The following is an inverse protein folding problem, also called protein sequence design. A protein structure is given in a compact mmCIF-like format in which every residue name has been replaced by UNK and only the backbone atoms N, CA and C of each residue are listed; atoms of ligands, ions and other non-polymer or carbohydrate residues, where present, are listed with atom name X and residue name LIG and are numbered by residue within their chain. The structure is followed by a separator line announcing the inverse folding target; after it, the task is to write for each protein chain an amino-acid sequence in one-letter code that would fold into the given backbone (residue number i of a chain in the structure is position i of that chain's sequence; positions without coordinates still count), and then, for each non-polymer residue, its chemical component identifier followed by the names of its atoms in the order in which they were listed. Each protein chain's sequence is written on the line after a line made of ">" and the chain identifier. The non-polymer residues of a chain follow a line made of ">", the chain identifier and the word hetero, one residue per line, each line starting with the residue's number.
data_IF_480449760531
#
_entry.id   IF_480449760531
#
_cell.length_a   1.000
_cell.length_b   1.000
_cell.length_c   1.000
_cell.angle_alpha   90.00
_cell.angle_beta   90.00
_cell.angle_gamma   90.00
#
_symmetry.space_group_name_H-M   'P 1'
#
loop_
_entity.id
_entity.type
_entity.pdbx_description
1 polymer ?
#
# COMPACT_ATOMS: atom_id res chain seq x y z
N UNK A 1 -16.33 -25.17 -13.58
CA UNK A 1 -14.85 -24.49 -13.01
C UNK A 1 -15.53 -23.47 -11.79
N UNK A 2 -14.49 -24.03 -10.74
CA UNK A 2 -14.98 -23.00 -9.35
C UNK A 2 -14.10 -22.15 -9.08
N UNK A 3 -14.47 -20.70 -9.29
CA UNK A 3 -13.53 -20.12 -9.34
C UNK A 3 -12.71 -19.71 -8.03
N UNK A 4 -11.26 -19.19 -8.37
CA UNK A 4 -10.57 -19.44 -7.02
C UNK A 4 -10.82 -18.29 -6.27
N UNK A 5 -11.57 -19.02 -4.97
CA UNK A 5 -12.52 -17.45 -4.24
C UNK A 5 -11.52 -16.80 -3.92
N UNK A 6 -10.69 -17.43 -3.15
CA UNK A 6 -9.38 -16.97 -2.22
C UNK A 6 -7.85 -15.88 -3.13
N UNK A 7 -8.62 -14.68 -3.90
CA UNK A 7 -7.27 -13.98 -4.80
C UNK A 7 -5.94 -13.19 -3.88
N UNK A 8 -5.95 -13.41 -2.84
CA UNK A 8 -5.08 -12.55 -2.53
C UNK A 8 -3.86 -13.62 -2.25
N UNK A 9 -3.69 -15.14 -2.12
CA UNK A 9 -2.75 -15.81 -1.94
C UNK A 9 -1.75 -16.49 -2.74
N UNK A 10 -1.61 -15.39 -4.17
CA UNK A 10 -1.07 -16.48 -5.64
C UNK A 10 0.06 -16.72 -5.26
N UNK A 11 0.96 -15.75 -5.07
CA UNK A 11 2.31 -15.72 -5.51
C UNK A 11 3.48 -15.82 -4.05
N UNK A 12 4.38 -16.95 -4.10
CA UNK A 12 4.74 -17.61 -2.29
C UNK A 12 6.30 -15.99 -2.76
N UNK A 13 6.74 -16.05 -4.07
CA UNK A 13 7.95 -15.25 -4.13
C UNK A 13 7.95 -14.11 -5.37
N UNK A 14 8.61 -13.22 -5.78
CA UNK A 14 8.81 -12.64 -6.40
C UNK A 14 9.93 -12.54 -7.12
N UNK A 15 10.10 -12.60 -8.57
CA UNK A 15 11.90 -12.02 -9.15
C UNK A 15 11.50 -11.15 -10.17
N UNK A 16 12.03 -9.75 -9.29
CA UNK A 16 11.50 -8.36 -9.92
C UNK A 16 13.06 -7.98 -10.63
N UNK A 17 13.03 -8.22 -11.89
CA UNK A 17 14.00 -7.13 -13.32
C UNK A 17 13.71 -5.65 -13.26
N UNK A 18 15.11 -5.04 -13.47
CA UNK A 18 14.95 -3.27 -13.90
C UNK A 18 15.64 -3.22 -12.88
N UNK A 19 15.53 -3.43 -11.35
CA UNK A 19 16.06 -2.86 -10.01
C UNK A 19 17.70 -2.76 -10.77
N UNK A 20 18.23 -1.45 -10.41
CA UNK A 20 19.80 -1.56 -10.42
C UNK A 20 20.35 -1.99 -9.37
N UNK A 21 21.72 -2.49 -9.49
CA UNK A 21 22.74 -2.00 -8.24
C UNK A 21 23.18 -1.48 -8.02
N UNK A 22 24.25 -0.44 -7.36
CA UNK A 22 24.91 0.44 -7.50
C UNK A 22 26.37 0.73 -8.77
N UNK A 23 26.54 -0.66 -9.28
CA UNK A 23 27.41 -0.54 -10.39
C UNK A 23 26.79 -0.68 -11.42
N UNK A 24 25.34 -0.55 -11.46
CA UNK A 24 24.59 0.26 -12.79
C UNK A 24 24.18 -1.46 -13.56
N UNK A 25 24.42 -2.90 -12.49
CA UNK A 25 24.20 -3.75 -12.69
C UNK A 25 22.93 -4.33 -12.41
N UNK A 26 22.32 -4.76 -13.55
CA UNK A 26 20.67 -4.96 -13.82
C UNK A 26 20.38 -6.96 -12.92
N UNK A 27 20.32 -6.57 -11.59
CA UNK A 27 20.03 -8.52 -11.36
C UNK A 27 18.94 -8.47 -11.05
N UNK A 28 17.95 -9.75 -11.45
CA UNK A 28 16.99 -9.90 -10.29
C UNK A 28 17.14 -9.74 -9.04
N UNK A 29 15.51 -9.43 -8.60
CA UNK A 29 16.01 -9.05 -7.14
C UNK A 29 14.46 -9.92 -6.80
N UNK A 30 15.21 -11.36 -5.73
CA UNK A 30 14.26 -12.40 -5.40
C UNK A 30 13.67 -11.64 -4.02
N UNK A 31 12.10 -11.30 -3.83
CA UNK A 31 11.67 -11.39 -2.78
C UNK A 31 10.52 -12.55 -2.17
N UNK A 32 10.80 -12.15 -0.97
CA UNK A 32 9.87 -13.41 -0.35
C UNK A 32 8.50 -12.85 -0.01
N UNK A 33 7.39 -13.31 -0.15
CA UNK A 33 5.93 -13.02 0.67
C UNK A 33 6.37 -12.69 2.12
N UNK A 34 5.70 -11.95 2.67
CA UNK A 34 5.20 -11.92 3.59
C UNK A 34 3.83 -11.65 4.48
N UNK A 35 3.21 -12.02 5.48
CA UNK A 35 2.34 -11.66 6.33
C UNK A 35 2.42 -10.23 5.92
N UNK A 36 1.08 -9.21 5.93
CA UNK A 36 1.16 -8.18 6.73
C UNK A 36 0.94 -7.98 8.08
N UNK A 37 -0.26 -8.76 8.30
CA UNK A 37 -0.63 -8.39 9.89
C UNK A 37 -1.74 -9.70 9.84
N UNK A 38 -1.41 -10.78 11.32
CA UNK A 38 -2.17 -11.85 11.50
C UNK A 38 -3.75 -11.20 11.36
N UNK A 39 -4.35 -12.48 11.12
CA UNK A 39 -5.92 -11.96 11.02
C UNK A 39 -6.67 -11.62 12.54
N UNK A 40 -7.60 -10.78 12.88
CA UNK A 40 -7.71 -10.23 14.13
C UNK A 40 -8.18 -11.33 14.59
N UNK A 41 -7.91 -11.46 15.69
CA UNK A 41 -8.34 -12.51 16.78
C UNK A 41 -9.53 -12.26 17.44
N UNK A 42 -11.03 -12.70 17.22
CA UNK A 42 -12.08 -12.42 18.16
C UNK A 42 -11.82 -12.69 19.85
N UNK A 43 -11.08 -11.86 20.51
CA UNK A 43 -11.10 -11.75 21.91
C UNK A 43 -12.37 -11.42 22.07
N UNK A 44 -13.31 -12.49 22.78
CA UNK A 44 -14.09 -12.37 23.46
C UNK A 44 -14.15 -11.92 25.05
N UNK A 45 -14.14 -10.16 24.91
CA UNK A 45 -13.76 -9.48 26.14
C UNK A 45 -13.19 -8.02 25.62
N UNK A 46 -13.32 -7.23 26.83
CA UNK A 46 -13.22 -5.87 26.85
C UNK A 46 -11.47 -5.93 27.35
N UNK A 47 -11.07 -6.64 27.86
CA UNK A 47 -9.37 -7.00 28.28
C UNK A 47 -8.66 -8.20 27.09
N UNK A 48 -8.28 -6.87 26.16
CA UNK A 48 -6.99 -7.46 25.33
C UNK A 48 -5.96 -7.93 26.46
N UNK A 49 -6.03 -9.44 26.30
CA UNK A 49 -4.90 -9.84 27.36
C UNK A 49 -3.62 -9.40 26.77
N UNK A 50 -2.78 -9.01 28.13
CA UNK A 50 -0.98 -9.05 27.92
C UNK A 50 -0.52 -9.92 26.98
N UNK A 51 -0.84 -9.71 25.91
CA UNK A 51 0.30 -10.35 24.70
C UNK A 51 1.77 -10.71 25.25
N UNK A 52 2.23 -11.52 25.62
CA UNK A 52 3.90 -12.03 26.49
C UNK A 52 4.21 -11.71 24.89
N UNK A 53 5.39 -11.41 24.45
CA UNK A 53 5.87 -11.46 23.38
C UNK A 53 6.14 -12.91 22.75
N UNK A 54 5.42 -13.44 21.77
CA UNK A 54 5.87 -14.11 21.66
C UNK A 54 6.91 -13.92 20.34
N UNK A 55 8.09 -15.11 20.52
CA UNK A 55 8.48 -14.84 19.25
C UNK A 55 7.77 -15.33 17.56
N UNK A 56 7.60 -14.87 17.06
CA UNK A 56 6.51 -14.83 15.53
C UNK A 56 8.02 -14.85 14.88
N UNK A 57 7.97 -16.03 14.34
CA UNK A 57 8.65 -16.72 13.39
C UNK A 57 8.19 -15.62 11.96
N UNK A 58 9.09 -14.86 11.61
CA UNK A 58 9.13 -14.25 10.11
C UNK A 58 8.59 -15.24 9.43
N UNK A 59 9.34 -16.74 9.50
CA UNK A 59 9.38 -17.73 8.22
C UNK A 59 8.23 -17.74 7.40
N UNK A 60 8.06 -17.80 6.47
CA UNK A 60 7.19 -17.96 5.20
C UNK A 60 6.20 -18.49 5.49
N UNK A 61 4.58 -18.20 6.30
CA UNK A 61 4.10 -19.54 6.44
C UNK A 61 3.57 -20.47 5.28
N UNK A 62 3.72 -21.41 5.33
CA UNK A 62 3.45 -22.64 4.16
C UNK A 62 1.89 -22.56 4.21
N UNK A 63 1.79 -21.30 4.11
CA UNK A 63 0.33 -21.35 3.00
C UNK A 63 0.97 -22.32 2.25
N UNK A 64 0.25 -22.60 1.03
CA UNK A 64 0.38 -23.51 -0.50
C UNK A 64 0.42 -22.45 -1.63
N UNK A 65 1.08 -21.09 -1.33
CA UNK A 65 1.31 -20.14 -3.05
C UNK A 65 2.22 -21.25 -3.65
N UNK A 66 1.24 -21.43 -4.33
CA UNK A 66 1.96 -22.81 -6.00
C UNK A 66 3.05 -22.42 -6.51
N UNK A 67 2.82 -20.78 -6.75
CA UNK A 67 3.64 -19.84 -7.60
C UNK A 67 4.37 -18.65 -7.13
N UNK A 68 5.83 -18.64 -8.18
CA UNK A 68 6.42 -17.39 -8.04
C UNK A 68 6.30 -16.54 -9.37
N UNK A 69 6.07 -15.39 -8.98
CA UNK A 69 6.04 -14.33 -10.44
C UNK A 69 7.39 -13.49 -10.91
N UNK A 70 7.59 -13.96 -12.19
CA UNK A 70 8.81 -13.51 -12.65
C UNK A 70 8.49 -11.76 -13.71
N UNK A 71 8.98 -10.72 -12.84
CA UNK A 71 8.31 -9.71 -13.53
C UNK A 71 9.41 -8.58 -13.82
N UNK A 72 9.56 -7.55 -14.46
CA UNK A 72 10.44 -6.44 -14.66
C UNK A 72 9.35 -4.71 -14.50
N UNK A 73 10.48 -4.16 -13.94
CA UNK A 73 9.85 -2.67 -13.56
C UNK A 73 10.09 -1.98 -15.19
N UNK A 74 9.05 -1.15 -15.59
CA UNK A 74 9.07 -0.57 -16.90
C UNK A 74 9.22 0.73 -16.91
N UNK A 75 10.34 1.27 -17.32
CA UNK A 75 11.33 2.73 -16.78
C UNK A 75 10.98 3.62 -18.47
N UNK A 76 10.01 2.58 -19.30
CA UNK A 76 9.84 3.20 -20.30
C UNK A 76 8.21 3.88 -20.68
N UNK A 77 7.41 3.38 -20.10
CA UNK A 77 6.01 3.92 -20.36
C UNK A 77 5.98 5.46 -20.40
N UNK A 78 5.36 5.59 -21.56
CA UNK A 78 5.13 6.83 -22.01
C UNK A 78 4.38 7.25 -20.27
N UNK A 79 4.59 9.26 -19.91
CA UNK A 79 3.48 9.36 -19.04
C UNK A 79 2.65 9.91 -19.61
N UNK A 80 1.58 9.46 -18.84
CA UNK A 80 -0.17 9.30 -18.98
C UNK A 80 -0.26 11.07 -19.56
N UNK A 81 -0.63 10.47 -20.93
CA UNK A 81 -0.74 12.62 -21.44
C UNK A 81 -2.15 12.98 -21.38
N UNK A 82 -2.37 14.11 -20.63
CA UNK A 82 -3.08 14.88 -19.59
C UNK A 82 -2.97 15.04 -18.58
N UNK A 83 -2.17 14.68 -17.61
CA UNK A 83 -1.54 15.20 -16.24
C UNK A 83 -0.22 16.45 -16.78
N UNK A 84 -0.86 17.96 -16.34
CA UNK A 84 0.10 19.08 -16.05
C UNK A 84 0.49 18.48 -14.83
N UNK A 85 1.45 17.65 -14.63
CA UNK A 85 2.01 17.53 -13.41
C UNK A 85 3.38 18.61 -13.90
N UNK A 86 3.42 19.53 -13.41
CA UNK A 86 4.73 20.67 -13.38
C UNK A 86 5.73 19.82 -13.14
N UNK A 87 6.56 19.24 -14.27
CA UNK A 87 7.34 18.09 -13.88
C UNK A 87 8.70 19.08 -12.94
N UNK A 88 8.42 17.71 -12.12
CA UNK A 88 9.31 18.20 -10.45
C UNK A 88 10.84 17.42 -10.90
N UNK A 89 11.68 18.22 -10.90
CA UNK A 89 13.25 17.61 -11.19
C UNK A 89 13.38 16.23 -10.15
N UNK A 90 12.48 16.66 -9.01
CA UNK A 90 13.02 15.29 -8.12
C UNK A 90 12.06 14.20 -8.61
N UNK A 91 11.45 14.37 -9.18
CA UNK A 91 10.28 12.98 -9.57
C UNK A 91 11.10 12.17 -10.43
N UNK A 92 11.22 10.48 -9.64
CA UNK A 92 11.31 9.38 -10.26
C UNK A 92 11.06 9.23 -11.34
N UNK A 93 11.51 9.26 -12.40
CA UNK A 93 11.50 9.17 -13.96
C UNK A 93 10.88 7.66 -14.10
N UNK A 94 9.59 8.06 -14.88
CA UNK A 94 9.16 6.86 -15.01
C UNK A 94 8.00 6.27 -14.13
N UNK A 95 7.88 6.53 -12.31
CA UNK A 95 7.10 6.34 -11.54
C UNK A 95 5.82 7.13 -11.77
N UNK A 96 4.71 6.47 -11.97
CA UNK A 96 3.02 6.21 -12.08
C UNK A 96 2.95 7.41 -11.22
N UNK A 97 3.25 6.83 -9.39
CA UNK A 97 3.22 8.01 -8.15
C UNK A 97 4.44 8.15 -7.49
N UNK A 98 4.55 9.07 -6.96
CA UNK A 98 5.40 8.68 -5.96
C UNK A 98 5.05 9.42 -4.00
N UNK A 99 5.09 9.06 -3.52
CA UNK A 99 4.91 9.20 -1.59
C UNK A 99 5.32 9.54 -1.07
N UNK A 100 5.22 9.76 0.85
CA UNK A 100 6.13 9.67 1.29
C UNK A 100 6.73 7.67 1.89
N UNK A 101 5.87 7.07 1.65
CA UNK A 101 6.02 5.92 2.29
C UNK A 101 6.65 4.97 0.82
N UNK A 102 6.37 5.70 -0.26
CA UNK A 102 6.78 4.87 -1.55
C UNK A 102 7.14 5.27 -2.64
N UNK A 103 7.40 4.00 -3.99
CA UNK A 103 7.03 4.82 -5.46
C UNK A 103 7.08 3.98 -6.38
N UNK A 104 5.54 4.22 -7.06
CA UNK A 104 4.75 2.98 -7.66
C UNK A 104 5.62 2.91 -9.28
N UNK A 105 5.64 2.18 -9.66
CA UNK A 105 6.11 1.71 -11.07
C UNK A 105 5.17 0.73 -11.69
N UNK A 106 5.08 0.52 -12.96
CA UNK A 106 4.34 -0.12 -13.92
C UNK A 106 5.47 -1.46 -14.13
N UNK A 107 4.59 -2.90 -13.74
CA UNK A 107 5.47 -4.37 -13.85
C UNK A 107 4.90 -4.69 -15.30
N UNK A 108 5.56 -5.53 -15.81
CA UNK A 108 5.60 -5.89 -17.09
C UNK A 108 5.87 -7.79 -16.48
N UNK A 109 4.30 -8.57 -16.26
CA UNK A 109 5.05 -9.57 -16.00
C UNK A 109 5.37 -10.73 -16.99
N UNK A 110 6.63 -11.52 -17.01
CA UNK A 110 7.39 -12.44 -17.65
C UNK A 110 7.17 -13.58 -17.67
N UNK A 111 6.74 -13.86 -16.78
CA UNK A 111 6.49 -15.67 -16.21
C UNK A 111 5.60 -15.79 -14.65
N UNK A 112 5.44 -17.18 -14.73
CA UNK A 112 4.64 -17.51 -13.58
C UNK A 112 5.03 -19.18 -13.96
N UNK A 113 6.18 -19.43 -12.39
CA UNK A 113 6.42 -20.59 -12.13
C UNK A 113 5.57 -21.47 -11.20
N UNK A 114 5.81 -23.06 -11.04
CA UNK A 114 6.25 -23.45 -12.43
C UNK A 114 5.15 -23.79 -13.44
N UNK A 115 6.49 -23.61 -14.44
CA UNK A 115 5.65 -23.53 -15.88
C UNK A 115 4.95 -24.76 -16.71
N UNK A 116 4.86 -25.94 -15.80
CA UNK A 116 4.40 -26.51 -16.25
C UNK A 116 2.78 -27.27 -15.92
N UNK A 117 2.56 -25.86 -14.55
CA UNK A 117 1.26 -26.19 -14.08
C UNK A 117 0.39 -25.85 -15.22
N UNK A 118 -1.14 -26.28 -15.60
CA UNK A 118 -1.85 -25.25 -16.37
C UNK A 118 -2.94 -24.38 -15.67
N UNK A 119 -2.55 -24.25 -14.53
CA UNK A 119 -2.98 -23.06 -13.34
C UNK A 119 -2.32 -21.84 -13.58
N UNK A 120 -1.05 -21.77 -13.81
CA UNK A 120 -0.08 -20.88 -13.92
C UNK A 120 -0.24 -20.22 -15.41
N UNK A 121 -0.83 -20.71 -15.89
CA UNK A 121 -1.02 -20.40 -17.61
C UNK A 121 -2.47 -19.81 -17.13
N UNK A 122 -3.47 -20.32 -16.48
CA UNK A 122 -4.43 -19.82 -16.65
C UNK A 122 -4.35 -18.44 -15.74
N UNK A 123 -3.65 -18.45 -14.96
CA UNK A 123 -3.41 -16.93 -13.71
C UNK A 123 -2.96 -15.95 -14.48
N UNK A 124 -1.58 -16.57 -15.71
CA UNK A 124 -0.87 -15.91 -16.28
C UNK A 124 -2.19 -14.85 -17.18
N UNK A 125 -3.21 -15.51 -18.22
CA UNK A 125 -4.05 -14.98 -18.94
C UNK A 125 -5.09 -13.75 -18.20
N UNK A 126 -5.23 -14.40 -16.94
CA UNK A 126 -6.26 -13.75 -16.00
C UNK A 126 -6.14 -12.67 -14.86
N UNK A 127 -4.63 -12.45 -15.14
CA UNK A 127 -3.70 -11.48 -14.03
C UNK A 127 -4.35 -10.03 -15.14
N UNK A 128 -4.51 -9.05 -14.55
CA UNK A 128 -4.49 -7.53 -15.28
C UNK A 128 -3.36 -7.21 -15.14
N UNK A 129 -2.85 -5.79 -15.93
CA UNK A 129 -1.62 -4.78 -15.99
C UNK A 129 -1.63 -5.12 -14.20
N UNK A 130 -0.14 -5.06 -13.89
CA UNK A 130 0.59 -4.97 -12.44
C UNK A 130 0.69 -3.16 -12.48
N UNK A 131 1.06 -2.87 -11.36
CA UNK A 131 2.38 -1.84 -10.30
C UNK A 131 3.10 -2.42 -9.17
N UNK A 132 4.03 -1.75 -8.84
CA UNK A 132 4.74 -2.19 -7.88
C UNK A 132 5.12 -0.63 -7.00
N UNK A 133 4.19 -1.00 -6.17
CA UNK A 133 5.23 0.15 -4.81
C UNK A 133 6.09 -0.24 -4.27
N UNK A 134 7.37 0.41 -4.27
CA UNK A 134 8.38 -0.15 -3.56
C UNK A 134 8.68 0.96 -2.35
N UNK A 135 9.02 0.32 -1.19
CA UNK A 135 8.57 1.11 -0.01
C UNK A 135 10.16 2.04 0.39
N UNK A 136 10.05 3.44 0.37
CA UNK A 136 10.64 4.38 0.62
C UNK A 136 11.72 3.82 2.37
N UNK A 137 13.07 4.50 2.23
CA UNK A 137 13.55 3.94 3.33
C UNK A 137 12.95 4.33 4.52
N UNK A 138 12.81 3.59 5.84
CA UNK A 138 12.06 3.85 7.17
C UNK A 138 10.55 3.33 6.61
N UNK A 139 9.62 3.41 5.79
CA UNK A 139 8.46 2.91 5.46
C UNK A 139 8.02 1.64 5.38
N UNK A 140 9.17 0.43 5.10
CA UNK A 140 8.69 -0.79 4.87
C UNK A 140 7.12 -1.32 6.05
N UNK A 141 7.31 -0.44 7.25
CA UNK A 141 6.21 -0.93 7.93
C UNK A 141 4.91 0.07 7.46
N UNK A 142 5.01 0.76 6.83
CA UNK A 142 3.54 1.54 6.60
C UNK A 142 2.98 0.76 5.29
N UNK A 143 4.00 0.19 4.10
CA UNK A 143 3.55 -0.63 3.23
C UNK A 143 2.82 -1.76 3.56
N UNK A 144 3.47 -2.34 5.03
CA UNK A 144 3.11 -3.55 5.36
C UNK A 144 1.73 -3.53 5.96
N UNK A 145 1.19 -2.34 6.84
CA UNK A 145 0.07 -1.61 7.19
C UNK A 145 -0.92 -1.49 6.04
N UNK A 146 -0.45 -0.88 4.94
CA UNK A 146 -1.14 -0.46 3.45
C UNK A 146 -1.61 -2.22 3.14
N UNK A 147 -0.83 -2.81 2.60
CA UNK A 147 -1.06 -4.49 3.00
C UNK A 147 -2.44 -5.26 3.17
N UNK A 148 -2.29 -4.89 4.72
CA UNK A 148 -2.98 -5.39 6.21
C UNK A 148 -4.82 -4.98 5.57
N UNK A 149 -4.73 -3.20 4.94
CA UNK A 149 -5.98 -3.28 5.01
C UNK A 149 -6.46 -3.49 3.82
N UNK A 150 -5.86 -3.98 2.65
CA UNK A 150 -6.42 -4.69 1.32
C UNK A 150 -6.75 -5.93 1.99
N UNK A 151 -5.48 -6.96 2.81
CA UNK A 151 -6.31 -8.26 3.16
C UNK A 151 -8.06 -8.44 4.12
N UNK A 152 -7.91 -6.89 4.94
CA UNK A 152 -9.23 -6.95 5.36
C UNK A 152 -10.43 -6.42 4.41
N UNK A 153 -10.02 -5.35 3.32
CA UNK A 153 -11.04 -5.35 2.81
C UNK A 153 -11.80 -6.21 1.57
N UNK A 154 -10.44 -7.37 1.02
CA UNK A 154 -10.71 -8.54 0.74
C UNK A 154 -11.79 -9.21 1.06
N UNK A 155 -11.47 -9.66 2.65
CA UNK A 155 -12.30 -10.57 3.71
C UNK A 155 -14.00 -9.93 3.84
N UNK A 156 -13.74 -8.35 3.10
CA UNK A 156 -15.33 -7.94 3.16
C UNK A 156 -16.10 -7.71 1.75
N UNK A 157 -15.26 -8.24 1.09
CA UNK A 157 -15.63 -8.82 -0.42
C UNK A 157 -15.48 -7.06 -1.24
N UNK A 158 -15.06 -6.76 -0.56
CA UNK A 158 -14.24 -5.18 -1.36
C UNK A 158 -13.37 -4.96 -2.55
N UNK A 159 -12.19 -5.78 -2.12
CA UNK A 159 -11.22 -6.06 -3.88
C UNK A 159 -11.73 -5.79 -5.24
N UNK A 160 -11.37 -5.68 -6.03
CA UNK A 160 -11.87 -5.11 -7.27
C UNK A 160 -13.34 -4.06 -7.11
N UNK A 161 -13.70 -4.03 -6.00
CA UNK A 161 -14.97 -3.55 -5.68
C UNK A 161 -15.00 -1.43 -5.59
N UNK A 162 -14.02 -1.14 -4.85
CA UNK A 162 -13.37 0.09 -4.20
C UNK A 162 -12.48 0.10 -3.94
N UNK A 163 -11.34 -1.19 -4.15
CA UNK A 163 -10.10 -1.20 -3.67
C UNK A 163 -9.48 -1.89 -4.88
N UNK A 164 -8.52 -1.70 -5.42
CA UNK A 164 -7.71 -3.15 -6.57
C UNK A 164 -7.01 -4.02 -6.01
N UNK A 165 -7.03 -5.13 -6.32
CA UNK A 165 -6.27 -6.20 -5.80
C UNK A 165 -4.97 -6.17 -5.58
N UNK A 166 -4.83 -6.68 -4.26
CA UNK A 166 -3.32 -6.57 -3.56
C UNK A 166 -2.54 -8.40 -3.53
N UNK A 167 -1.93 -8.54 -4.04
CA UNK A 167 -0.84 -9.26 -4.48
C UNK A 167 -0.26 -10.06 -3.44
N UNK A 168 -0.05 -8.89 -2.07
CA UNK A 168 0.56 -9.45 -1.12
C UNK A 168 1.92 -7.95 -1.24
N UNK A 169 2.58 -7.77 0.12
CA UNK A 169 3.99 -7.43 0.62
C UNK A 169 5.15 -8.65 0.57
N UNK A 170 6.14 -7.85 -0.18
CA UNK A 170 7.07 -8.89 -0.25
C UNK A 170 8.46 -8.39 0.03
N UNK A 171 9.33 -8.97 0.56
CA UNK A 171 10.88 -8.37 1.69
C UNK A 171 11.53 -9.14 0.88
N UNK A 172 12.74 -8.35 1.19
CA UNK A 172 14.48 -9.26 1.06
C UNK A 172 15.02 -8.35 1.78
N UNK A 173 16.06 -8.78 2.43
CA UNK A 173 17.34 -8.21 2.45
C UNK A 173 17.98 -8.54 1.64
N UNK A 174 18.81 -7.58 0.83
CA UNK A 174 19.76 -7.60 -0.01
C UNK A 174 20.95 -7.64 0.52
N UNK A 175 21.42 -8.86 0.34
CA UNK A 175 22.70 -9.44 1.61
C UNK A 175 23.82 -8.58 1.44
N UNK A 176 24.32 -8.47 2.66
CA UNK A 176 25.69 -8.29 3.90
C UNK A 176 26.72 -8.82 2.74
N UNK A 177 26.68 -9.77 2.00
CA UNK A 177 27.77 -10.19 1.47
C UNK A 177 29.13 -9.49 1.19
N UNK A 178 29.98 -9.55 1.85
CA UNK A 178 31.35 -9.11 2.39
C UNK A 178 32.24 -7.91 0.94
N UNK A 179 31.44 -8.22 -0.18
CA UNK A 179 31.52 -7.62 -1.30
C UNK A 179 30.01 -6.61 -2.19
N UNK A 180 29.10 -6.86 -1.49
CA UNK A 180 28.00 -6.44 -1.40
C UNK A 180 27.52 -5.11 -1.14
N UNK A 181 28.27 -4.65 -0.20
CA UNK A 181 27.97 -3.22 0.15
C UNK A 181 26.93 -2.38 -0.51
N UNK A 182 26.98 -2.82 -2.02
CA UNK A 182 26.66 -1.60 -2.77
C UNK A 182 25.07 -1.94 -3.51
N UNK A 183 24.25 -2.66 -3.17
CA UNK A 183 22.96 -2.75 -4.22
C UNK A 183 22.12 -1.51 -3.88
N UNK A 184 22.54 -0.33 -4.00
CA UNK A 184 21.45 0.52 -4.84
C UNK A 184 20.57 0.65 -5.35
N UNK A 185 19.12 0.51 -5.07
CA UNK A 185 18.47 0.06 -5.80
C UNK A 185 17.76 1.74 -6.27
N UNK A 186 18.52 1.59 -7.75
CA UNK A 186 19.16 3.23 -8.44
C UNK A 186 17.81 3.19 -9.36
N UNK A 187 16.87 4.01 -8.82
CA UNK A 187 15.71 4.55 -9.53
C UNK A 187 15.76 5.55 -10.03
N UNK A 188 15.71 5.63 -11.30
CA UNK A 188 16.39 6.70 -12.09
C UNK A 188 16.19 8.09 -11.49
N UNK A 189 17.16 9.01 -11.31
CA UNK A 189 16.99 10.18 -10.95
C UNK A 189 16.57 10.74 -9.20
N UNK A 190 16.58 9.29 -8.52
CA UNK A 190 15.71 9.15 -7.45
C UNK A 190 17.06 8.50 -6.51
N UNK A 191 17.96 9.23 -5.51
CA UNK A 191 18.59 8.59 -4.79
C UNK A 191 18.28 8.17 -3.37
N UNK A 192 17.80 7.04 -3.72
CA UNK A 192 17.00 6.77 -2.56
C UNK A 192 17.69 6.37 -1.36
N UNK A 193 19.65 6.51 -1.41
CA UNK A 193 20.51 6.57 -0.51
C UNK A 193 20.67 8.21 0.39
N UNK A 194 20.27 8.96 -0.44
CA UNK A 194 20.77 10.44 -0.27
C UNK A 194 19.40 11.00 1.25
N UNK A 195 18.44 9.85 0.90
CA UNK A 195 17.34 9.79 1.70
C UNK A 195 17.67 9.06 3.30
N UNK A 196 17.86 8.14 2.93
CA UNK A 196 18.16 7.20 4.05
C UNK A 196 19.99 7.67 4.51
N UNK A 197 20.62 8.48 3.88
CA UNK A 197 21.91 9.25 4.64
C UNK A 197 20.85 10.56 5.35
N UNK A 198 20.26 11.08 5.02
CA UNK A 198 20.08 12.25 6.04
C UNK A 198 19.71 11.49 7.40
N UNK A 199 20.29 12.46 8.30
CA UNK A 199 19.85 11.96 9.96
C UNK A 199 18.66 11.62 10.23
N UNK A 200 18.42 10.62 10.50
CA UNK A 200 16.65 10.53 10.89
C UNK A 200 16.16 11.53 11.28
N UNK A 201 16.86 11.88 12.28
CA UNK A 201 16.45 13.30 13.04
C UNK A 201 15.73 14.48 12.27
N UNK A 202 16.39 14.68 11.00
CA UNK A 202 15.96 15.97 9.67
C UNK A 202 14.84 15.21 9.04
N UNK A 203 14.38 14.08 8.80
CA UNK A 203 13.05 13.79 8.72
C UNK A 203 12.42 13.75 9.63
N UNK A 204 12.41 13.76 11.10
CA UNK A 204 11.96 13.67 12.41
C UNK A 204 10.96 14.67 12.82
N UNK A 205 11.57 15.92 12.44
CA UNK A 205 10.81 17.10 13.06
C UNK A 205 9.19 16.88 13.10
N UNK A 206 8.57 16.44 11.65
CA UNK A 206 7.60 16.07 11.53
C UNK A 206 6.46 15.05 11.90
N UNK A 207 6.73 14.35 11.22
CA UNK A 207 6.29 12.70 11.85
C UNK A 207 7.37 11.28 12.50
N UNK A 208 8.58 11.52 12.48
CA UNK A 208 9.33 10.56 13.09
C UNK A 208 10.49 10.76 13.83
N UNK A 209 9.58 11.07 15.50
CA UNK A 209 10.47 10.15 16.31
C UNK A 209 10.21 9.12 15.68
N UNK A 210 11.42 8.10 16.32
CA UNK A 210 10.78 6.67 16.33
C UNK A 210 9.29 6.67 16.55
N UNK A 211 8.36 5.61 15.64
CA UNK A 211 7.63 5.62 16.50
C UNK A 211 7.74 4.30 17.88
N UNK A 212 8.53 5.51 18.41
CA UNK A 212 7.95 4.82 20.03
C UNK A 212 6.80 4.73 20.23
N UNK A 213 6.13 3.52 19.66
CA UNK A 213 5.13 2.97 19.46
C UNK A 213 4.42 3.20 21.05
N UNK A 214 5.01 3.54 21.97
CA UNK A 214 4.72 4.54 23.16
C UNK A 214 5.08 6.12 22.96
N UNK A 215 3.90 6.85 22.80
CA UNK A 215 4.36 8.29 23.93
C UNK A 215 3.84 7.73 25.13
N UNK A 216 5.24 8.30 26.26
CA UNK A 216 5.22 8.32 27.29
C UNK A 216 3.80 9.82 27.91
N UNK A 217 2.61 9.42 27.83
CA UNK A 217 1.63 9.94 28.09
C UNK A 217 2.25 10.75 29.75
N UNK A 218 2.53 11.78 30.02
CA UNK A 218 2.84 12.27 31.28
C UNK A 218 1.68 12.23 32.48
N UNK A 219 0.56 13.18 31.34
CA UNK A 219 -0.40 13.01 32.51
C UNK A 219 -1.14 11.41 32.89
N UNK A 220 -0.97 10.33 32.31
CA UNK A 220 -1.59 9.31 32.80
C UNK A 220 -0.49 8.21 33.31
N UNK A 221 0.74 8.67 33.20
CA UNK A 221 2.06 7.88 33.79
C UNK A 221 1.96 6.36 32.38
N UNK A 222 1.97 6.29 31.44
CA UNK A 222 1.26 5.01 30.69
C UNK A 222 1.87 5.39 29.38
N UNK A 223 2.42 4.47 28.56
CA UNK A 223 3.26 4.15 27.35
C UNK A 223 1.92 3.94 26.54
N UNK A 224 1.44 5.06 26.15
CA UNK A 224 0.28 5.31 25.03
C UNK A 224 0.48 4.91 23.81
N UNK A 225 -0.36 4.12 22.81
CA UNK A 225 -0.23 2.93 22.09
C UNK A 225 -0.17 4.37 20.75
N UNK A 226 0.69 4.32 20.16
CA UNK A 226 0.70 5.34 19.01
C UNK A 226 -0.98 5.26 18.00
N UNK A 227 -1.49 6.68 18.44
CA UNK A 227 -2.77 6.85 17.82
C UNK A 227 -3.01 6.30 16.37
N UNK A 228 -1.81 6.08 15.47
CA UNK A 228 -1.71 5.12 14.14
C UNK A 228 -2.46 3.56 14.26
N UNK A 229 -2.44 3.09 16.09
CA UNK A 229 -2.64 1.57 15.50
C UNK A 229 -4.03 1.31 16.83
N UNK A 230 -4.37 2.49 17.47
CA UNK A 230 -5.47 2.46 18.24
C UNK A 230 -6.73 1.82 18.35
N UNK A 231 -6.85 2.02 16.49
CA UNK A 231 -8.08 0.81 15.82
C UNK A 231 -7.59 0.05 15.93
N UNK A 232 -6.88 -1.38 16.17
CA UNK A 232 -6.57 -2.07 16.16
C UNK A 232 -6.96 -2.56 17.44
N UNK A 233 -8.50 -2.83 17.85
CA UNK A 233 -9.18 -3.28 19.15
C UNK A 233 -8.38 -4.58 19.62
N UNK A 234 -8.53 -5.33 18.45
CA UNK A 234 -7.85 -7.04 18.25
C UNK A 234 -6.67 -7.14 19.02
N UNK A 235 -5.44 -6.07 18.66
CA UNK A 235 -4.11 -6.06 19.22
C UNK A 235 -3.46 -7.13 17.64
N UNK A 236 -3.54 -6.93 16.59
CA UNK A 236 -3.19 -7.83 15.33
C UNK A 236 -1.66 -7.07 15.09
N UNK A 237 -1.59 -5.98 15.22
CA UNK A 237 -0.31 -4.92 15.59
C UNK A 237 0.39 -5.47 16.20
N UNK A 238 -0.03 -5.57 17.62
CA UNK A 238 0.82 -6.21 19.09
C UNK A 238 1.53 -7.67 18.13
N UNK A 239 0.89 -8.64 17.75
CA UNK A 239 1.08 -9.63 17.40
C UNK A 239 1.76 -9.97 15.67
N UNK A 240 1.80 -8.74 15.40
CA UNK A 240 2.65 -8.47 14.05
C UNK A 240 4.09 -8.11 13.93
N UNK A 241 4.49 -9.03 12.74
CA UNK A 241 6.38 -9.35 13.06
C UNK A 241 6.83 -7.62 12.25
N UNK A 242 5.95 -7.12 12.21
CA UNK A 242 6.07 -5.18 11.50
C UNK A 242 5.99 -4.99 12.71
N UNK A 243 5.61 -5.20 13.65
CA UNK A 243 5.39 -4.27 15.08
C UNK A 243 7.16 -4.15 15.32
N UNK A 244 7.54 -5.17 15.47
CA UNK A 244 9.32 -5.39 16.09
C UNK A 244 10.13 -4.53 14.74
N UNK A 245 9.63 -4.77 13.97
CA UNK A 245 10.51 -4.84 12.31
C UNK A 245 10.77 -3.36 12.27
N UNK A 246 12.40 -3.11 12.01
CA UNK A 246 12.68 -2.15 12.20
C UNK A 246 14.07 -2.24 11.18
N UNK A 247 14.43 -1.35 10.19
CA UNK A 247 15.09 -1.40 9.45
C UNK A 247 16.67 -1.20 9.75
N UNK A 248 17.80 -2.18 9.78
CA UNK A 248 18.69 -1.92 9.99
C UNK A 248 19.65 -1.15 8.73
N UNK A 249 20.52 -0.18 9.56
CA UNK A 249 21.54 0.92 8.77
C UNK A 249 22.51 -0.26 8.16
N UNK A 250 22.43 -1.14 8.77
CA UNK A 250 23.92 -2.14 8.03
C UNK A 250 23.27 -3.17 7.13
N UNK A 251 22.20 -3.50 7.06
CA UNK A 251 21.07 -4.26 5.99
C UNK A 251 20.38 -3.33 4.98
N UNK A 252 20.97 -3.41 3.74
CA UNK A 252 20.25 -2.75 3.10
C UNK A 252 18.64 -4.14 3.32
N UNK A 253 17.59 -3.28 3.37
CA UNK A 253 16.64 -4.28 2.42
C UNK A 253 15.20 -3.53 1.71
N UNK A 254 14.67 -4.33 0.88
CA UNK A 254 13.74 -4.03 0.11
C UNK A 254 12.36 -4.44 0.13
N UNK A 255 11.33 -3.50 0.46
CA UNK A 255 9.65 -4.17 0.73
C UNK A 255 9.02 -3.35 -0.26
N UNK A 256 8.38 -4.30 -0.79
CA UNK A 256 7.49 -4.01 -1.68
C UNK A 256 6.22 -4.53 -2.03
N UNK A 257 5.00 -3.91 -2.78
CA UNK A 257 3.50 -4.51 -2.53
C UNK A 257 3.46 -4.22 -4.23
N UNK A 258 2.48 -5.36 -4.75
CA UNK A 258 2.60 -6.11 -5.84
C UNK A 258 0.78 -5.96 -5.68
N UNK A 259 0.09 -4.97 -6.32
CA UNK A 259 -0.97 -4.86 -7.01
C UNK A 259 -1.57 -4.59 -8.43
N UNK A 260 -2.96 -4.26 -8.53
CA UNK A 260 -3.46 -3.92 -9.80
C UNK A 260 -2.82 -2.51 -10.35
N UNK A 261 -2.96 -2.41 -11.72
CA UNK A 261 -2.55 -1.15 -12.20
C UNK A 261 -3.36 -0.47 -12.40
N UNK A 262 -4.01 0.49 -12.03
CA UNK A 262 -5.02 0.85 -12.18
C UNK A 262 -4.93 2.43 -12.96
N UNK A 263 -6.01 3.32 -13.48
CA UNK A 263 -5.92 4.38 -14.40
C UNK A 263 -5.96 5.46 -13.56
N UNK A 264 -6.06 6.94 -14.70
CA UNK A 264 -5.90 8.02 -14.01
C UNK A 264 -6.72 8.56 -12.57
N UNK A 265 -5.51 9.76 -11.69
CA UNK A 265 -6.06 10.08 -10.27
C UNK A 265 -8.05 10.85 -10.62
N UNK A 266 -8.67 10.94 -9.48
CA UNK A 266 -9.54 11.87 -9.33
C UNK A 266 -9.35 13.31 -9.75
N UNK A 267 -10.17 13.69 -10.45
CA UNK A 267 -10.18 15.03 -10.75
C UNK A 267 -11.02 15.90 -10.17
N UNK A 268 -10.60 17.01 -9.93
CA UNK A 268 -12.66 18.05 -9.30
C UNK A 268 -13.34 18.01 -9.82
N UNK A 269 -13.12 17.84 -11.32
CA UNK A 269 -14.38 17.94 -11.93
C UNK A 269 -14.80 16.39 -11.96
N UNK A 270 -14.40 15.55 -12.07
CA UNK A 270 -14.84 13.73 -11.82
C UNK A 270 -15.45 13.76 -10.44
N UNK A 271 -14.78 14.65 -9.51
CA UNK A 271 -15.61 14.61 -7.85
C UNK A 271 -16.81 15.15 -7.95
N UNK A 272 -17.01 16.07 -8.62
CA UNK A 272 -18.09 16.82 -8.64
C UNK A 272 -19.04 16.05 -9.15
N UNK A 273 -18.84 15.62 -10.31
CA UNK A 273 -19.82 14.63 -11.28
C UNK A 273 -20.41 13.98 -10.67
N UNK A 274 -19.96 13.07 -9.83
CA UNK A 274 -19.79 11.75 -9.74
C UNK A 274 -20.36 11.57 -8.06
N UNK A 275 -19.96 12.87 -7.24
CA UNK A 275 -20.05 12.94 -5.79
C UNK A 275 -21.56 12.37 -5.58
N UNK A 276 -22.80 12.79 -5.56
CA UNK A 276 -23.84 12.56 -5.73
C UNK A 276 -24.69 10.81 -6.23
N UNK A 277 -23.10 10.58 -6.21
CA UNK A 277 -23.67 9.01 -7.00
C UNK A 277 -22.27 7.76 -6.37
N UNK A 278 -20.82 7.81 -7.50
CA UNK A 278 -19.91 6.46 -7.28
C UNK A 278 -19.46 6.97 -6.07
N UNK A 279 -19.02 8.11 -5.89
CA UNK A 279 -18.03 8.68 -4.36
C UNK A 279 -18.70 8.41 -3.21
N UNK A 280 -20.00 8.48 -2.95
CA UNK A 280 -20.72 8.42 -1.75
C UNK A 280 -20.91 6.89 -1.39
N UNK A 281 -21.33 6.25 -2.59
CA UNK A 281 -21.60 4.82 -2.58
C UNK A 281 -20.70 4.25 -2.39
N UNK A 282 -19.24 4.10 -2.65
CA UNK A 282 -17.74 3.95 -1.86
C UNK A 282 -17.71 4.06 -0.63
N UNK A 283 -18.21 5.60 -0.48
CA UNK A 283 -17.94 5.46 1.38
C UNK A 283 -18.87 5.19 2.00
N UNK A 284 -20.54 4.88 1.55
CA UNK A 284 -20.79 4.38 2.17
C UNK A 284 -21.11 2.19 2.47
N UNK A 285 -19.92 1.90 1.12
CA UNK A 285 -19.40 0.45 1.79
C UNK A 285 -18.19 0.62 2.36
N UNK A 286 -17.25 1.57 2.67
CA UNK A 286 -16.41 1.52 3.65
C UNK A 286 -17.15 1.42 5.08
N UNK A 287 -17.94 2.73 5.07
CA UNK A 287 -18.84 2.47 6.31
C UNK A 287 -19.39 1.08 6.80
N UNK A 288 -19.83 0.09 6.14
CA UNK A 288 -20.41 -1.19 6.13
C UNK A 288 -19.12 -2.17 6.46
N UNK A 289 -18.06 -1.84 5.91
CA UNK A 289 -17.24 -2.37 6.33
C UNK A 289 -15.87 -2.46 8.01
N UNK A 290 -17.00 -0.85 8.09
CA UNK A 290 -16.46 -0.12 9.24
C UNK A 290 -14.88 0.09 9.10
N UNK A 291 -14.38 1.09 8.13
CA UNK A 291 -13.52 1.14 7.40
C UNK A 291 -13.35 2.58 7.56
N UNK A 292 -12.19 3.38 7.69
CA UNK A 292 -12.15 4.81 7.81
C UNK A 292 -10.45 5.56 6.76
N UNK A 293 -10.38 5.07 5.90
CA UNK A 293 -9.06 5.48 4.85
C UNK A 293 -8.52 6.98 5.04
N UNK A 294 -8.62 7.59 6.50
CA UNK A 294 -8.01 8.61 6.55
C UNK A 294 -7.60 9.48 5.75
N UNK A 295 -7.36 8.82 4.10
CA UNK A 295 -6.43 9.96 3.76
C UNK A 295 -7.55 9.64 1.65
N UNK A 296 -8.66 10.12 1.98
CA UNK A 296 -9.43 10.12 0.76
C UNK A 296 -9.22 11.23 -0.44
N UNK A 297 -7.93 11.98 -0.42
CA UNK A 297 -7.75 12.94 -1.05
C UNK A 297 -7.69 12.38 -2.96
N UNK A 298 -7.71 13.16 -3.79
CA UNK A 298 -8.14 12.80 -5.31
C UNK A 298 -6.74 11.55 -5.80
N UNK A 299 -5.41 12.11 -5.42
CA UNK A 299 -4.45 11.65 -5.69
C UNK A 299 -4.51 9.67 -5.42
N UNK A 300 -5.28 9.34 -4.55
CA UNK A 300 -5.92 8.25 -3.08
C UNK A 300 -6.85 7.52 -3.97
N UNK A 301 -7.92 7.94 -5.20
CA UNK A 301 -9.00 7.90 -5.67
C UNK A 301 -8.42 7.53 -7.44
N UNK A 302 -8.31 6.49 -7.75
CA UNK A 302 -7.62 6.30 -8.87
C UNK A 302 -8.95 5.46 -9.69
N UNK A 303 -9.17 6.04 -11.06
CA UNK A 303 -9.86 5.38 -12.00
C UNK A 303 -9.93 3.54 -12.18
N UNK A 304 -10.87 2.68 -12.32
CA UNK A 304 -11.01 1.49 -12.37
C UNK A 304 -10.96 1.08 -13.77
N UNK A 305 -9.98 0.46 -14.38
CA UNK A 305 -9.83 0.30 -15.67
C UNK A 305 -11.41 -1.21 -15.92
N UNK A 306 -11.60 -0.93 -17.27
CA UNK A 306 -12.58 -2.20 -17.53
C UNK A 306 -12.51 -2.92 -17.05
N UNK A 307 -11.59 -3.55 -18.07
CA UNK A 307 -10.98 -4.92 -17.18
C UNK A 307 -10.75 -5.26 -15.63
N UNK A 308 -11.00 -4.47 -14.95
CA UNK A 308 -10.69 -4.50 -13.34
C UNK A 308 -11.85 -4.76 -12.57
N UNK A 309 -12.89 -3.76 -13.26
CA UNK A 309 -14.41 -3.36 -12.51
C UNK A 309 -14.84 -4.80 -12.21
N UNK A 310 -14.97 -4.70 -10.80
CA UNK A 310 -15.98 -6.29 -10.41
C UNK A 310 -17.58 -5.08 -9.84
N UNK A 311 -18.63 -5.75 -9.86
CA UNK A 311 -19.78 -5.54 -9.09
C UNK A 311 -20.07 -5.32 -7.83
N UNK A 312 -20.15 -4.20 -7.09
CA UNK A 312 -20.94 -3.79 -5.63
C UNK A 312 -22.27 -4.51 -5.56
N UNK A 313 -22.36 -5.60 -4.59
CA UNK A 313 -23.63 -6.03 -4.42
C UNK A 313 -24.14 -5.10 -3.72
N UNK A 314 -23.79 -4.27 -2.66
CA UNK A 314 -24.98 -3.14 -2.20
C UNK A 314 -25.05 -2.39 -3.06
N UNK A 315 -24.91 -1.84 -4.32
CA UNK A 315 -25.34 -0.52 -4.75
C UNK A 315 -25.90 -1.27 -6.56
N UNK A 316 -25.64 -2.35 -6.46
CA UNK A 316 -25.89 -2.99 -7.53
C UNK A 316 -25.49 -2.32 -9.34
N UNK A 317 -24.13 -1.87 -8.86
CA UNK A 317 -23.41 -1.58 -9.98
C UNK A 317 -21.85 -1.56 -9.72
N UNK A 318 -21.01 -1.54 -11.04
CA UNK A 318 -19.73 -1.37 -10.91
C UNK A 318 -19.28 0.24 -10.60
N UNK A 319 -18.20 -0.15 -9.56
CA UNK A 319 -17.76 1.61 -9.13
C UNK A 319 -16.81 2.05 -10.56
N UNK A 320 -16.58 3.00 -10.66
CA UNK A 320 -15.71 3.75 -11.35
C UNK A 320 -14.22 3.98 -11.05
N UNK A 321 -14.15 4.05 -9.84
CA UNK A 321 -13.00 4.63 -8.52
C UNK A 321 -13.19 3.64 -7.73
N UNK A 322 -11.79 3.31 -7.51
CA UNK A 322 -10.91 2.56 -6.36
C UNK A 322 -10.27 3.61 -5.52
N UNK A 323 -10.33 3.41 -3.81
CA UNK A 323 -9.13 3.85 -3.18
C UNK A 323 -7.76 3.01 -3.02
N UNK A 324 -6.85 4.04 -2.98
CA UNK A 324 -5.98 3.15 -2.74
C UNK A 324 -4.41 4.48 -1.55
N UNK A 325 -3.59 3.83 -1.23
CA UNK A 325 -2.86 4.45 -0.27
C UNK A 325 -3.26 4.14 1.40
N UNK A 326 -4.08 3.06 1.94
CA UNK A 326 -4.87 2.43 3.03
C UNK A 326 -3.54 2.64 4.04
N UNK A 327 -2.01 2.96 4.17
CA UNK A 327 -1.34 3.18 5.64
C UNK A 327 -1.95 3.58 6.08
N UNK A 328 -2.55 5.20 6.24
CA UNK A 328 -3.55 5.65 7.40
C UNK A 328 -4.56 5.67 7.72
N UNK A 329 -5.36 4.27 7.07
CA UNK A 329 -6.85 3.78 7.17
C UNK A 329 -6.49 3.64 8.88
N UNK A 330 -7.88 3.39 9.28
CA UNK A 330 -8.42 3.30 10.07
C UNK A 330 -9.61 1.79 10.52
N UNK A 331 -9.79 0.77 11.14
CA UNK A 331 -10.81 0.45 11.71
C UNK A 331 -12.06 0.84 12.73
N UNK A 332 -12.93 0.89 12.55
CA UNK A 332 -13.78 1.91 13.08
C UNK A 332 -14.81 0.87 14.18
N UNK A 333 -15.14 1.20 15.08
CA UNK A 333 -16.39 0.21 16.16
C UNK A 333 -17.77 0.47 16.01
N UNK A 334 -18.03 1.12 14.86
CA UNK A 334 -19.43 1.31 14.75
C UNK A 334 -19.67 2.52 13.56
N UNK A 335 -21.00 1.69 12.75
CA UNK A 335 -21.10 2.50 11.18
C UNK A 335 -21.24 4.09 11.24
N UNK A 336 -22.17 4.44 12.11
CA UNK A 336 -23.10 5.30 12.49
C UNK A 336 -21.50 6.46 12.57
N UNK A 337 -21.03 6.74 13.72
CA UNK A 337 -19.46 7.46 13.81
C UNK A 337 -18.76 7.41 12.32
N UNK A 338 -18.78 5.98 11.61
CA UNK A 338 -17.89 5.76 9.87
C UNK A 338 -18.61 6.76 9.18
N UNK A 339 -19.80 6.72 9.10
CA UNK A 339 -20.82 7.75 7.93
C UNK A 339 -20.30 9.09 8.28
N UNK A 340 -20.34 9.41 9.43
CA UNK A 340 -20.17 10.75 9.69
C UNK A 340 -18.84 11.15 9.62
N UNK A 341 -18.04 10.82 9.88
CA UNK A 341 -16.33 11.04 9.86
C UNK A 341 -16.40 10.45 7.99
N UNK A 342 -16.45 9.62 7.37
CA UNK A 342 -16.50 9.79 6.18
C UNK A 342 -17.02 11.14 5.12
N UNK A 343 -18.13 11.48 5.79
CA UNK A 343 -19.03 12.29 5.22
C UNK A 343 -18.13 13.89 5.16
N UNK A 344 -18.08 13.54 6.57
CA UNK A 344 -16.89 15.04 7.20
C UNK A 344 -15.42 15.11 6.16
N UNK A 345 -15.00 14.20 5.87
CA UNK A 345 -13.66 13.64 5.35
C UNK A 345 -14.24 14.22 3.73
N UNK A 346 -14.97 13.70 3.14
CA UNK A 346 -15.32 13.74 1.92
C UNK A 346 -16.03 16.05 1.79
N UNK A 347 -16.25 16.34 2.33
CA UNK A 347 -16.95 17.63 2.18
C UNK A 347 -15.69 18.39 2.55
N UNK A 348 -14.81 18.01 3.32
CA UNK A 348 -13.53 18.28 3.67
C UNK A 348 -12.08 18.64 2.11
N UNK A 349 -12.40 17.84 1.26
CA UNK A 349 -12.04 17.56 0.35
C UNK A 349 -12.66 18.45 -0.63
N UNK A 350 -14.06 18.66 -0.31
CA UNK A 350 -14.51 19.53 -1.46
C UNK A 350 -14.04 21.41 -0.74
N UNK A 351 -14.01 21.75 0.49
CA UNK A 351 -13.66 22.50 0.77
C UNK A 351 -12.04 23.18 0.04
N UNK A 352 -11.61 21.95 0.29
CA UNK A 352 -10.59 22.16 -0.56
C UNK A 352 -10.23 22.38 -2.00
N UNK A 353 -11.16 22.31 -2.66
CA UNK A 353 -11.23 22.47 -4.21
C UNK A 353 -11.99 24.02 -4.38
N UNK A 354 -12.86 24.68 -3.65
CA UNK A 354 -13.32 25.40 -3.89
C UNK A 354 -12.61 26.76 -3.27
N UNK A 355 -11.76 26.61 -2.15
CA UNK A 355 -10.98 27.71 -1.93
C UNK A 355 -9.63 27.42 -2.98
N UNK A 356 -9.32 27.03 -3.17
CA UNK A 356 -8.13 27.27 -4.67
C UNK A 356 -7.87 27.95 -5.52
N UNK A 357 -9.24 28.25 -5.58
CA UNK A 357 -9.95 28.73 -6.86
C UNK A 357 -9.53 30.41 -6.68
N UNK A 358 -8.06 30.69 -5.73
CA UNK A 358 -7.80 32.13 -5.83
C UNK A 358 -6.12 31.74 -5.29
N UNK A 359 -4.90 32.27 -5.45
CA UNK A 359 -4.13 32.65 -5.35
C UNK A 359 -3.21 31.34 -4.53
N UNK A 360 -3.36 30.04 -4.27
CA UNK A 360 -2.16 29.42 -3.93
C UNK A 360 -2.59 28.02 -5.11
N UNK A 361 -2.28 29.01 -6.44
CA UNK A 361 -1.43 27.92 -7.35
C UNK A 361 -0.22 27.51 -7.13
N UNK A 362 0.37 27.48 -6.14
CA UNK A 362 2.09 27.42 -5.71
C UNK A 362 1.87 26.50 -4.34
N UNK A 363 1.44 25.79 -3.55
CA UNK A 363 1.72 24.69 -3.17
C UNK A 363 1.53 23.10 -3.08
N UNK A 364 2.43 22.42 -3.25
CA UNK A 364 2.56 20.89 -2.54
C UNK A 364 1.45 19.80 -3.69
N UNK A 365 0.99 20.36 -4.73
CA UNK A 365 0.28 19.04 -5.48
C UNK A 365 1.32 17.57 -4.97
N UNK A 366 0.41 16.76 -4.42
CA UNK A 366 1.45 15.42 -5.21
C UNK A 366 0.47 15.00 -6.53
N UNK A 367 1.20 14.99 -7.54
CA UNK A 367 0.89 14.52 -8.96
C UNK A 367 2.42 15.26 -9.35
#
# INVERSE_FOLDING_TARGET
>A
MALIQDHTQFFARIHVHGLTSENGERCPITLERHISFPPPVEVSGHDCPDLKVIDIDLSPRTLDPVFDLTARVRFDSPQPKGQNIEWNPSNPKNALGYGRSGLVFPLEVLSISPSNDPRAADLMAQLPPLCIKVATPGYARSLAREAWFYEHLDAKGLTGVITPRCYGVFHAALGTSRSNTDLKVDIPNYNYYSIAKRPIWEHTLHYTAPLSEEHYDSKNNTLALSRYFADDRKCSYKSSPWRLFSQSPKVTTLTVLVMDLLGEPMTVKDFEEEWDGDVQDMYDDLARAFILHQDGRFPNVLRVPNHAQRHCESHLRAHKWNFVDWENANLQCDTVTTRHRLRTQALDISDYSSSVGGVYGRLRGWI
#
